data_IF_814536588842
#
_entry.id   IF_814536588842
#
_cell.length_a   1.000
_cell.length_b   1.000
_cell.length_c   1.000
_cell.angle_alpha   90.00
_cell.angle_beta   90.00
_cell.angle_gamma   90.00
#
_symmetry.space_group_name_H-M   'P 1'
#
loop_
_entity.id
_entity.type
_entity.pdbx_description
1 polymer ?
#
# COMPACT_ATOMS: atom_id res chain seq x y z
N UNK A 1 -25.66 -5.74 -16.46
CA UNK A 1 -25.44 -7.45 -16.25
C UNK A 1 -24.10 -7.08 -15.21
N UNK A 2 -24.08 -7.82 -14.53
CA UNK A 2 -22.90 -8.01 -13.53
C UNK A 2 -22.18 -9.58 -14.12
N UNK A 3 -21.05 -9.89 -14.67
CA UNK A 3 -20.00 -10.44 -15.60
C UNK A 3 -19.24 -11.22 -13.86
N UNK A 4 -19.41 -12.31 -13.78
CA UNK A 4 -18.41 -13.10 -12.97
C UNK A 4 -17.82 -13.57 -13.32
N UNK A 5 -16.81 -13.67 -12.32
CA UNK A 5 -15.72 -14.95 -12.88
C UNK A 5 -16.09 -16.19 -12.79
N UNK A 6 -15.93 -17.45 -13.84
CA UNK A 6 -16.44 -18.93 -13.36
C UNK A 6 -15.21 -19.38 -13.13
N UNK A 7 -15.92 -20.10 -11.52
CA UNK A 7 -15.05 -20.83 -11.18
C UNK A 7 -14.36 -22.11 -12.55
N UNK A 8 -13.30 -22.61 -12.57
CA UNK A 8 -12.65 -23.36 -13.34
C UNK A 8 -11.72 -24.40 -12.87
N UNK A 9 -11.64 -25.15 -11.84
CA UNK A 9 -11.10 -25.94 -11.12
C UNK A 9 -11.59 -27.67 -11.32
N UNK A 10 -12.81 -27.22 -11.63
CA UNK A 10 -12.80 -28.60 -12.55
C UNK A 10 -12.44 -28.84 -13.98
N UNK A 11 -12.42 -27.78 -14.48
CA UNK A 11 -11.84 -28.25 -16.02
C UNK A 11 -10.88 -29.16 -16.53
N UNK A 12 -10.62 -29.74 -17.84
CA UNK A 12 -11.90 -30.31 -18.41
C UNK A 12 -13.16 -30.47 -17.87
N UNK A 13 -14.40 -30.48 -17.38
CA UNK A 13 -15.38 -31.37 -16.78
C UNK A 13 -15.19 -32.41 -17.21
N UNK A 14 -16.09 -33.32 -16.09
CA UNK A 14 -16.64 -34.70 -16.65
C UNK A 14 -15.27 -35.65 -17.46
N UNK A 15 -14.64 -35.11 -16.63
CA UNK A 15 -12.74 -36.38 -17.24
C UNK A 15 -11.98 -36.60 -16.18
N UNK A 16 -11.06 -37.94 -16.49
CA UNK A 16 -10.05 -37.89 -15.29
C UNK A 16 -9.00 -36.91 -15.56
N UNK A 17 -8.68 -35.73 -16.36
CA UNK A 17 -8.00 -34.70 -16.16
C UNK A 17 -8.89 -33.29 -15.28
N UNK A 18 -10.12 -33.75 -14.90
CA UNK A 18 -11.01 -32.73 -14.45
C UNK A 18 -10.83 -33.26 -13.04
N UNK A 19 -10.86 -34.26 -12.69
CA UNK A 19 -10.85 -34.98 -11.60
C UNK A 19 -9.32 -35.01 -10.92
N UNK A 20 -8.16 -35.20 -11.79
CA UNK A 20 -6.95 -34.50 -11.37
C UNK A 20 -6.86 -33.29 -10.66
N UNK A 21 -7.33 -32.48 -11.72
CA UNK A 21 -7.36 -30.65 -11.01
C UNK A 21 -7.60 -30.49 -9.69
N UNK A 22 -8.84 -30.82 -9.14
CA UNK A 22 -10.09 -31.09 -8.44
C UNK A 22 -9.08 -31.73 -7.51
N UNK A 23 -8.12 -33.14 -7.48
CA UNK A 23 -7.28 -33.38 -6.46
C UNK A 23 -6.35 -32.53 -6.32
N UNK A 24 -5.26 -32.01 -7.30
CA UNK A 24 -4.64 -30.98 -7.14
C UNK A 24 -4.89 -29.48 -6.29
N UNK A 25 -6.25 -29.15 -6.18
CA UNK A 25 -6.74 -28.26 -6.06
C UNK A 25 -6.96 -28.12 -4.59
N UNK A 26 -7.42 -29.27 -4.43
CA UNK A 26 -7.69 -30.50 -2.45
C UNK A 26 -6.58 -30.49 -2.08
N UNK A 27 -5.56 -30.97 -2.47
CA UNK A 27 -3.88 -31.17 -1.34
C UNK A 27 -3.32 -29.72 -1.24
N UNK A 28 -3.91 -28.75 -2.63
CA UNK A 28 -3.21 -27.62 -2.32
C UNK A 28 -3.47 -26.61 -1.37
N UNK A 29 -5.05 -26.46 -0.98
CA UNK A 29 -5.63 -25.81 -0.11
C UNK A 29 -5.14 -26.53 1.27
N UNK A 30 -4.98 -27.97 1.35
CA UNK A 30 -5.08 -28.60 2.62
C UNK A 30 -3.29 -28.67 2.99
N UNK A 31 -2.53 -28.04 1.99
CA UNK A 31 -1.12 -27.76 2.97
C UNK A 31 -1.15 -26.02 3.17
N UNK A 32 -2.32 -25.38 2.49
CA UNK A 32 -2.00 -24.25 2.90
C UNK A 32 -2.65 -24.01 4.06
N UNK A 33 -3.66 -24.83 4.18
CA UNK A 33 -4.55 -24.43 5.66
C UNK A 33 -3.60 -25.12 7.01
N UNK A 34 -2.80 -26.36 6.75
CA UNK A 34 -1.65 -26.36 7.97
C UNK A 34 -0.70 -25.46 7.53
N UNK A 35 -0.28 -25.06 6.72
CA UNK A 35 0.43 -23.49 6.87
C UNK A 35 0.17 -22.46 7.69
N UNK A 36 -1.55 -21.77 7.60
CA UNK A 36 -2.13 -21.55 8.07
C UNK A 36 -1.92 -21.62 10.00
N UNK A 37 -2.21 -23.27 10.27
CA UNK A 37 -1.91 -24.06 11.41
C UNK A 37 -0.79 -23.04 12.22
N UNK A 38 0.27 -23.44 11.37
CA UNK A 38 1.69 -23.49 11.29
C UNK A 38 1.55 -21.94 12.24
N UNK A 39 1.23 -20.90 11.24
CA UNK A 39 1.60 -19.24 11.51
C UNK A 39 0.63 -18.88 12.87
N UNK A 40 -0.52 -19.93 12.82
CA UNK A 40 -1.29 -19.56 14.57
C UNK A 40 -0.68 -20.20 15.38
N UNK A 41 -0.01 -21.14 15.58
CA UNK A 41 1.03 -21.81 16.69
C UNK A 41 2.19 -21.16 16.79
N UNK A 42 2.82 -19.98 15.83
CA UNK A 42 3.92 -19.16 16.41
C UNK A 42 5.42 -19.78 15.27
N UNK A 43 4.98 -20.89 14.83
CA UNK A 43 6.09 -20.85 13.70
C UNK A 43 6.93 -20.26 13.00
N UNK A 44 5.50 -18.59 12.66
CA UNK A 44 5.96 -17.75 11.80
C UNK A 44 5.74 -16.09 12.30
N UNK A 45 6.12 -15.61 12.59
CA UNK A 45 5.89 -14.17 12.96
C UNK A 45 5.16 -13.12 11.32
N UNK A 46 4.60 -12.39 11.80
CA UNK A 46 3.88 -11.53 11.03
C UNK A 46 3.66 -10.50 11.21
N UNK A 47 4.26 -9.20 10.74
CA UNK A 47 4.20 -7.72 10.79
C UNK A 47 3.18 -7.46 9.66
N UNK A 48 2.25 -6.62 9.89
CA UNK A 48 1.86 -6.13 9.25
C UNK A 48 1.06 -4.56 9.08
N UNK A 49 1.32 -4.09 7.93
CA UNK A 49 1.24 -2.14 8.05
C UNK A 49 -0.33 -2.49 7.52
N UNK A 50 -1.36 -1.78 8.60
CA UNK A 50 -2.90 -1.69 8.46
C UNK A 50 -3.28 -0.26 8.88
N UNK A 51 -3.40 0.64 8.14
CA UNK A 51 -4.43 2.09 8.40
C UNK A 51 -2.96 2.72 8.72
N UNK A 52 -2.86 3.45 9.78
CA UNK A 52 -2.11 3.84 11.10
C UNK A 52 -1.28 3.39 11.68
N UNK A 53 -1.18 1.81 12.22
CA UNK A 53 -1.06 0.91 12.72
C UNK A 53 0.01 0.09 12.19
N UNK A 54 0.71 -0.71 12.89
CA UNK A 54 1.48 -1.87 12.67
C UNK A 54 0.93 -3.01 13.49
N UNK A 55 0.91 -4.16 13.19
CA UNK A 55 0.07 -5.49 14.10
C UNK A 55 1.17 -6.26 14.03
N UNK A 56 1.09 -7.00 15.10
CA UNK A 56 2.59 -8.01 15.52
C UNK A 56 1.74 -9.56 15.48
N UNK A 57 1.76 -9.99 14.83
CA UNK A 57 1.02 -11.77 15.08
C UNK A 57 1.98 -12.50 15.57
N UNK A 58 2.37 -13.44 16.51
CA UNK A 58 3.11 -14.83 16.66
C UNK A 58 2.53 -15.33 17.86
N UNK A 59 2.10 -16.98 17.15
CA UNK A 59 1.58 -17.66 18.23
C UNK A 59 0.10 -17.54 18.33
N UNK A 60 -0.76 -16.92 20.11
CA UNK A 60 -2.05 -16.46 20.37
C UNK A 60 -1.41 -14.87 20.62
N UNK A 61 -0.59 -14.43 20.30
CA UNK A 61 0.09 -13.13 20.78
C UNK A 61 -0.48 -11.95 19.66
N UNK A 62 -0.85 -11.27 19.80
CA UNK A 62 -1.47 -9.72 19.04
C UNK A 62 -1.04 -8.53 19.43
N UNK A 63 0.02 -8.08 19.29
CA UNK A 63 0.50 -6.97 19.81
C UNK A 63 -0.26 -5.54 18.47
N UNK A 64 -0.88 -4.08 19.15
CA UNK A 64 -1.29 -3.20 18.00
C UNK A 64 -0.08 -2.21 18.41
N UNK A 65 0.48 -1.63 17.50
CA UNK A 65 1.25 0.06 17.81
C UNK A 65 0.69 1.04 16.43
N UNK A 66 0.24 2.25 16.95
CA UNK A 66 -0.03 3.15 16.69
C UNK A 66 1.67 3.60 15.83
N UNK A 67 1.59 3.70 14.70
CA UNK A 67 2.86 4.40 13.67
C UNK A 67 2.34 6.14 13.54
N UNK A 68 1.05 6.37 12.84
CA UNK A 68 0.96 7.31 11.97
C UNK A 68 -0.36 8.20 13.57
N UNK A 69 0.65 9.11 14.25
CA UNK A 69 -0.14 10.28 14.81
C UNK A 69 -0.61 11.58 14.36
N UNK A 70 -1.30 12.41 15.27
CA UNK A 70 -1.94 13.45 15.19
C UNK A 70 -1.36 14.50 13.75
N UNK A 71 -0.13 14.77 14.18
CA UNK A 71 0.67 15.13 13.40
C UNK A 71 0.63 14.64 12.17
N UNK A 72 1.48 13.41 11.88
CA UNK A 72 1.20 13.07 10.53
C UNK A 72 -0.18 13.47 9.18
N UNK A 73 -1.54 13.10 10.20
CA UNK A 73 -2.99 13.09 9.85
C UNK A 73 -2.99 14.44 9.44
N UNK A 74 -2.42 15.45 10.06
CA UNK A 74 -2.52 17.25 10.06
C UNK A 74 -2.08 17.79 8.66
N UNK A 75 -0.40 16.90 8.89
CA UNK A 75 0.37 17.25 7.53
C UNK A 75 -0.47 16.50 6.27
N UNK A 76 -1.01 15.23 6.46
CA UNK A 76 -1.72 15.03 5.13
C UNK A 76 -3.16 15.45 4.54
N UNK A 77 -3.75 15.75 5.35
CA UNK A 77 -5.23 16.64 5.26
C UNK A 77 -4.50 18.08 4.86
N UNK A 78 -3.74 18.70 5.37
CA UNK A 78 -3.31 20.05 4.58
C UNK A 78 -2.86 19.92 2.92
N UNK A 79 -2.09 18.59 2.81
CA UNK A 79 -1.52 17.95 1.33
C UNK A 79 -2.58 17.76 0.44
N UNK A 80 -3.99 17.15 0.92
CA UNK A 80 -5.17 17.26 0.48
C UNK A 80 -5.84 18.20 -0.65
N UNK A 81 -5.48 19.55 0.17
CA UNK A 81 -6.00 20.88 -0.07
C UNK A 81 -6.08 21.16 -1.51
N UNK A 82 -4.87 21.57 -2.30
CA UNK A 82 -4.92 21.09 -3.62
C UNK A 82 -5.35 20.52 -4.61
N UNK A 83 -5.64 19.01 -4.09
CA UNK A 83 -5.98 18.40 -4.80
C UNK A 83 -7.56 18.39 -4.58
N UNK A 84 -8.45 18.87 -3.21
CA UNK A 84 -10.35 19.28 -3.09
C UNK A 84 -10.52 20.31 -4.05
N UNK A 85 -9.59 21.08 -3.87
CA UNK A 85 -9.75 22.57 -4.97
C UNK A 85 -10.08 22.17 -5.95
N UNK A 86 -8.72 21.62 -6.70
CA UNK A 86 -9.32 20.92 -8.16
C UNK A 86 -10.35 20.42 -8.39
N UNK A 87 -10.92 19.07 -7.25
CA UNK A 87 -11.81 18.73 -7.62
C UNK A 87 -13.49 19.54 -7.78
N UNK A 88 -13.17 20.57 -6.80
CA UNK A 88 -14.56 21.66 -6.33
C UNK A 88 -14.69 22.52 -7.26
N UNK A 89 -13.65 23.42 -8.04
CA UNK A 89 -13.21 24.18 -9.24
C UNK A 89 -13.77 22.86 -10.63
N UNK A 90 -13.14 21.91 -10.65
CA UNK A 90 -14.14 20.88 -11.65
C UNK A 90 -15.41 20.27 -11.77
N UNK A 91 -16.16 19.99 -10.54
CA UNK A 91 -17.02 19.41 -10.32
C UNK A 91 -18.53 20.54 -10.02
N UNK A 92 -18.02 21.75 -9.80
CA UNK A 92 -19.03 22.67 -9.31
C UNK A 92 -19.22 23.93 -10.05
N UNK A 93 -20.10 25.00 -10.48
CA UNK A 93 -20.22 26.35 -11.03
C UNK A 93 -18.67 27.18 -10.17
N UNK A 94 -18.41 27.84 -10.89
CA UNK A 94 -17.29 28.73 -10.38
C UNK A 94 -17.72 29.26 -9.02
N UNK A 95 -18.66 29.85 -8.92
CA UNK A 95 -19.83 30.89 -7.72
C UNK A 95 -19.60 29.99 -6.45
N UNK A 96 -20.24 28.40 -7.12
CA UNK A 96 -20.26 27.55 -6.05
C UNK A 96 -19.31 26.64 -5.29
N UNK A 97 -18.06 26.54 -5.67
CA UNK A 97 -17.01 26.04 -5.66
C UNK A 97 -16.01 27.06 -5.19
N UNK A 98 -15.56 28.61 -5.42
CA UNK A 98 -15.48 29.63 -4.70
C UNK A 98 -15.75 29.53 -3.07
N UNK A 99 -17.38 30.16 -3.09
CA UNK A 99 -17.68 29.59 -1.97
C UNK A 99 -17.47 28.54 -0.89
N UNK A 100 -17.49 27.71 -1.16
CA UNK A 100 -16.85 26.69 -0.36
C UNK A 100 -15.52 26.65 -0.01
N UNK A 101 -14.66 27.36 -1.26
CA UNK A 101 -13.32 26.39 -1.06
C UNK A 101 -12.95 27.85 0.17
N UNK A 102 -13.11 29.49 -0.18
CA UNK A 102 -13.51 30.45 0.96
C UNK A 102 -14.30 29.84 2.65
N UNK A 103 -14.53 29.21 2.57
CA UNK A 103 -15.60 28.53 3.67
C UNK A 103 -14.34 27.60 4.35
N UNK A 104 -14.02 26.34 3.39
CA UNK A 104 -12.58 26.09 3.66
C UNK A 104 -11.84 26.67 4.32
N UNK A 105 -11.20 27.66 3.55
CA UNK A 105 -9.86 28.51 3.94
C UNK A 105 -10.04 29.05 5.51
N UNK A 106 -11.37 29.63 5.36
CA UNK A 106 -11.76 30.55 6.98
C UNK A 106 -11.65 30.00 7.89
N UNK A 107 -12.26 28.33 7.78
CA UNK A 107 -12.39 26.95 9.03
C UNK A 107 -10.42 27.34 9.09
N UNK A 108 -10.19 26.73 8.51
CA UNK A 108 -8.77 26.54 8.26
C UNK A 108 -7.59 27.29 9.07
N UNK A 109 -7.96 28.80 8.33
CA UNK A 109 -7.47 30.00 9.26
C UNK A 109 -7.29 29.69 10.93
N UNK A 110 -8.71 29.42 11.38
CA UNK A 110 -9.26 29.65 12.98
C UNK A 110 -8.41 28.31 13.49
N UNK A 111 -8.29 27.58 12.84
CA UNK A 111 -7.78 25.84 13.75
C UNK A 111 -6.30 25.74 13.83
N UNK A 112 -5.74 26.11 12.89
CA UNK A 112 -4.20 26.50 13.48
C UNK A 112 -3.62 27.38 14.54
N UNK A 113 -3.38 26.66 15.37
CA UNK A 113 -2.59 27.59 16.80
C UNK A 113 -1.20 28.31 16.20
N UNK A 114 -0.98 29.25 16.61
CA UNK A 114 0.40 30.07 16.27
C UNK A 114 1.67 29.16 15.99
N UNK A 115 1.96 27.96 16.72
CA UNK A 115 3.62 27.32 16.73
C UNK A 115 3.15 26.15 15.95
N UNK A 116 2.27 25.95 15.10
CA UNK A 116 2.35 24.48 14.64
C UNK A 116 3.52 24.70 13.56
N UNK A 117 4.18 23.66 13.35
CA UNK A 117 5.38 23.99 11.83
C UNK A 117 4.92 24.00 10.61
N UNK A 118 3.58 23.29 10.44
CA UNK A 118 2.38 23.39 9.21
C UNK A 118 2.18 24.70 8.94
N UNK A 119 1.50 25.30 9.88
CA UNK A 119 1.17 26.45 9.70
C UNK A 119 1.64 27.51 8.76
N UNK A 120 2.80 27.80 8.35
CA UNK A 120 3.61 28.38 7.10
C UNK A 120 3.35 28.07 5.86
N UNK A 121 2.99 26.75 6.11
CA UNK A 121 2.75 26.01 4.46
C UNK A 121 1.45 26.27 4.32
N UNK A 122 0.68 26.10 5.44
CA UNK A 122 -0.68 26.62 4.94
C UNK A 122 -1.23 27.58 4.98
N UNK A 123 -0.87 28.64 5.60
CA UNK A 123 -1.01 29.84 5.35
C UNK A 123 -0.57 30.35 3.32
N UNK A 124 0.54 29.97 2.91
CA UNK A 124 1.35 29.76 1.83
C UNK A 124 0.02 29.44 0.78
N UNK A 125 -0.73 28.03 1.21
CA UNK A 125 -1.70 27.75 0.19
C UNK A 125 -2.97 28.18 0.08
N UNK A 126 -3.34 28.95 1.33
CA UNK A 126 -3.88 30.05 1.51
C UNK A 126 -4.11 30.82 0.56
N UNK A 127 -2.71 32.02 0.60
CA UNK A 127 -2.86 32.90 -0.32
C UNK A 127 -2.59 32.56 -1.56
N UNK A 128 -2.01 31.68 -1.87
CA UNK A 128 -2.30 31.32 -3.68
C UNK A 128 -3.71 30.52 -4.00
N UNK A 129 -4.29 30.01 -2.98
CA UNK A 129 -5.99 29.43 -3.36
C UNK A 129 -6.51 31.05 -3.90
N UNK A 130 -6.27 31.70 -2.54
CA UNK A 130 -7.23 33.21 -3.03
C UNK A 130 -6.45 33.94 -3.96
N UNK A 131 -5.01 34.27 -4.47
CA UNK A 131 -5.10 34.71 -5.75
C UNK A 131 -5.81 33.77 -7.15
N UNK A 132 -5.24 32.83 -6.77
CA UNK A 132 -6.11 31.42 -8.01
C UNK A 132 -7.93 31.80 -8.40
N UNK A 133 -8.10 32.01 -7.16
CA UNK A 133 -9.93 32.13 -6.92
C UNK A 133 -9.90 33.41 -7.93
N UNK A 134 -9.11 34.38 -7.48
CA UNK A 134 -9.38 35.90 -8.23
C UNK A 134 -9.00 36.22 -10.03
N UNK A 135 -8.15 35.14 -9.97
CA UNK A 135 -7.85 35.56 -11.45
C UNK A 135 -8.95 34.43 -12.16
N UNK A 136 -9.60 33.49 -11.57
CA UNK A 136 -10.91 32.71 -12.16
C UNK A 136 -11.97 33.21 -12.44
N UNK A 137 -12.00 34.70 -11.47
CA UNK A 137 -13.26 35.41 -11.78
C UNK A 137 -13.02 36.25 -13.11
N UNK A 138 -11.77 36.61 -13.41
CA UNK A 138 -11.69 37.40 -14.95
C UNK A 138 -11.91 36.58 -15.94
N UNK A 139 -13.65 36.75 -16.87
CA UNK A 139 -13.85 36.44 -18.19
C UNK A 139 -13.21 36.06 -18.75
N UNK A 140 -12.03 36.59 -19.03
CA UNK A 140 -10.94 36.61 -20.18
C UNK A 140 -9.97 35.20 -19.99
N UNK A 141 -9.84 35.03 -18.21
CA UNK A 141 -8.76 33.82 -18.23
C UNK A 141 -9.26 32.58 -18.43
N UNK A 142 -8.20 31.81 -19.08
CA UNK A 142 -8.54 30.23 -19.15
C UNK A 142 -8.57 29.72 -18.14
N UNK A 143 -9.54 28.76 -17.43
CA UNK A 143 -9.30 28.10 -16.26
C UNK A 143 -8.48 26.98 -15.86
N UNK A 144 -7.66 26.20 -17.13
CA UNK A 144 -6.87 25.17 -17.43
C UNK A 144 -5.02 26.02 -17.11
N UNK A 145 -5.32 27.36 -17.54
CA UNK A 145 -4.29 27.95 -17.14
C UNK A 145 -3.88 28.60 -16.16
N UNK A 146 -4.88 29.19 -15.84
CA UNK A 146 -4.92 29.28 -13.99
C UNK A 146 -4.85 28.59 -12.85
N UNK A 147 -5.50 27.01 -13.33
CA UNK A 147 -4.52 25.46 -12.63
C UNK A 147 -3.34 25.62 -12.97
N UNK A 148 -2.79 25.52 -14.22
CA UNK A 148 -1.09 24.97 -14.21
C UNK A 148 -0.36 25.98 -13.47
N UNK A 149 -0.39 27.35 -13.71
CA UNK A 149 -0.24 28.16 -12.68
C UNK A 149 0.13 28.40 -11.25
N UNK A 150 -1.42 28.14 -10.86
CA UNK A 150 -1.71 27.32 -9.58
C UNK A 150 -0.50 26.58 -8.84
N UNK A 151 -0.52 25.25 -9.36
CA UNK A 151 -0.18 24.36 -9.98
C UNK A 151 2.13 24.42 -9.59
N UNK A 152 2.24 24.91 -10.20
CA UNK A 152 3.92 25.45 -10.23
C UNK A 152 3.95 26.75 -9.16
N UNK A 153 2.53 27.16 -8.69
CA UNK A 153 3.32 28.19 -7.11
C UNK A 153 3.18 27.02 -6.16
N UNK A 154 2.80 25.86 -6.11
CA UNK A 154 2.42 25.35 -4.63
C UNK A 154 3.06 23.75 -4.59
N UNK A 155 3.29 23.33 -6.05
CA UNK A 155 4.82 22.04 -6.37
C UNK A 155 5.36 22.12 -5.16
N UNK A 156 6.37 23.65 -4.90
CA UNK A 156 7.59 23.57 -3.90
C UNK A 156 6.66 22.91 -2.25
N UNK A 157 5.75 23.60 -2.08
CA UNK A 157 5.15 23.59 -0.61
C UNK A 157 4.57 21.74 -1.00
N UNK A 158 3.79 21.69 -1.67
CA UNK A 158 3.50 20.22 -1.64
C UNK A 158 4.25 18.85 -1.26
N UNK A 159 5.71 19.36 -2.16
CA UNK A 159 7.05 18.59 -2.27
C UNK A 159 7.28 18.53 -0.38
N UNK A 160 7.15 19.74 -0.02
CA UNK A 160 7.98 20.09 1.38
C UNK A 160 7.21 19.08 2.79
N UNK A 161 5.78 19.49 2.43
CA UNK A 161 4.89 18.65 3.41
C UNK A 161 4.85 17.19 3.13
N UNK A 162 4.77 16.84 2.11
CA UNK A 162 4.72 15.12 1.63
C UNK A 162 6.03 14.83 1.96
N UNK A 163 7.38 15.63 1.90
CA UNK A 163 8.88 14.87 2.60
C UNK A 163 8.56 14.67 4.16
N UNK A 164 7.93 15.85 4.77
CA UNK A 164 7.38 15.57 5.80
C UNK A 164 7.09 14.68 6.59
N UNK A 165 6.05 14.80 5.74
CA UNK A 165 4.83 13.59 6.03
C UNK A 165 5.38 12.11 6.01
N UNK A 166 6.61 11.50 5.22
CA UNK A 166 7.28 10.36 4.49
C UNK A 166 8.45 10.72 6.10
N UNK A 167 8.87 11.48 6.73
CA UNK A 167 10.12 11.17 7.22
C UNK A 167 9.12 10.86 8.83
N UNK A 168 8.00 11.74 9.62
CA UNK A 168 7.68 11.26 10.59
C UNK A 168 7.17 9.76 10.38
N UNK A 169 6.33 8.93 8.98
CA UNK A 169 6.23 7.97 8.81
C UNK A 169 7.32 6.98 9.09
N UNK A 170 8.43 7.08 8.30
CA UNK A 170 9.31 6.74 8.60
C UNK A 170 9.90 6.31 10.11
N UNK A 171 10.19 7.37 10.85
CA UNK A 171 10.99 7.30 11.82
C UNK A 171 9.63 6.73 12.99
N UNK A 172 8.55 7.15 12.69
CA UNK A 172 7.42 6.73 13.92
C UNK A 172 7.38 4.91 13.61
N UNK A 173 7.69 4.44 12.18
CA UNK A 173 7.80 2.67 11.79
C UNK A 173 8.55 2.28 11.95
N UNK A 174 10.08 2.76 12.16
CA UNK A 174 11.49 2.47 12.62
C UNK A 174 11.42 2.48 13.97
N UNK A 175 10.77 3.16 14.41
CA UNK A 175 11.11 3.30 15.87
C UNK A 175 10.22 1.90 16.42
N UNK A 176 8.89 1.64 16.19
CA UNK A 176 8.01 0.27 16.38
C UNK A 176 8.90 -0.85 16.10
N UNK A 177 9.38 -0.69 14.57
CA UNK A 177 10.35 -2.15 14.05
C UNK A 177 11.34 -2.72 15.03
N UNK A 178 12.32 -1.12 15.47
CA UNK A 178 13.42 -1.54 16.17
C UNK A 178 12.95 -1.97 17.51
N UNK A 179 11.49 -1.62 18.29
CA UNK A 179 11.60 -2.21 19.47
C UNK A 179 10.85 -3.75 19.44
N UNK A 180 10.34 -3.91 18.25
CA UNK A 180 9.41 -5.69 17.66
C UNK A 180 10.84 -6.36 17.75
N UNK A 181 12.04 -5.94 16.57
CA UNK A 181 13.14 -6.68 17.01
C UNK A 181 13.46 -6.76 18.00
N UNK A 182 13.99 -6.04 19.10
CA UNK A 182 14.70 -5.98 19.83
C UNK A 182 13.88 -7.29 20.88
N UNK A 183 12.39 -7.53 20.99
CA UNK A 183 11.83 -8.06 21.80
C UNK A 183 11.77 -9.52 20.69
N UNK A 184 12.10 -9.99 19.15
CA UNK A 184 12.17 -11.22 18.44
C UNK A 184 13.19 -11.64 19.11
N UNK A 185 11.97 -13.25 19.37
CA UNK A 185 12.57 -14.41 19.82
C UNK A 185 12.97 -15.68 18.41
N UNK A 186 12.34 -14.68 17.00
CA UNK A 186 12.30 -15.86 15.52
C UNK A 186 13.36 -15.50 14.39
N UNK A 187 13.99 -16.23 14.29
CA UNK A 187 14.89 -16.12 12.88
C UNK A 187 14.69 -15.06 11.92
N UNK A 188 15.32 -14.19 11.08
CA UNK A 188 14.56 -13.56 9.79
C UNK A 188 13.75 -14.36 8.51
N UNK A 189 14.17 -15.74 8.52
CA UNK A 189 13.47 -16.85 7.67
C UNK A 189 12.06 -16.90 8.19
N UNK A 190 11.53 -16.24 9.26
CA UNK A 190 9.80 -17.19 10.51
C UNK A 190 10.07 -15.80 10.34
N UNK A 191 9.56 -14.46 9.84
CA UNK A 191 9.31 -13.05 9.99
C UNK A 191 8.68 -13.14 8.54
N UNK A 192 8.04 -12.10 8.15
CA UNK A 192 6.76 -11.56 7.17
C UNK A 192 6.42 -10.49 7.67
N UNK A 193 6.60 -9.39 6.33
CA UNK A 193 5.85 -8.27 6.62
C UNK A 193 5.16 -7.98 5.25
N UNK A 194 3.86 -7.42 5.56
CA UNK A 194 2.93 -7.59 4.96
C UNK A 194 2.13 -6.00 5.11
N UNK A 195 2.23 -5.57 3.71
CA UNK A 195 1.40 -4.11 3.99
C UNK A 195 0.29 -4.66 3.10
N UNK A 196 -0.88 -4.27 3.98
CA UNK A 196 -2.01 -4.19 3.24
C UNK A 196 -2.81 -2.53 2.62
N UNK A 197 -2.65 -2.84 1.30
CA UNK A 197 -3.39 -1.53 0.67
C UNK A 197 -4.71 -1.66 0.14
N UNK A 198 -4.59 -0.31 -0.75
CA UNK A 198 -5.94 -0.42 -1.68
C UNK A 198 -6.70 -1.28 -2.69
N UNK A 199 -6.96 -0.76 -3.83
CA UNK A 199 -7.15 -1.63 -4.94
C UNK A 199 -6.49 -1.66 -5.96
N UNK A 200 -5.34 -0.95 -6.11
CA UNK A 200 -4.26 -1.01 -6.67
C UNK A 200 -2.66 -0.98 -6.17
N UNK A 201 -2.23 -1.80 -6.57
CA UNK A 201 -0.79 -1.75 -5.69
C UNK A 201 -0.02 -0.60 -6.27
N UNK A 202 0.79 0.69 -5.08
CA UNK A 202 0.97 1.28 -5.47
C UNK A 202 2.47 1.24 -5.68
N UNK A 203 3.13 1.69 -6.63
CA UNK A 203 4.12 1.70 -7.53
C UNK A 203 5.07 2.99 -6.19
N UNK A 204 6.30 2.31 -5.74
CA UNK A 204 6.53 2.72 -4.21
C UNK A 204 5.59 3.15 -3.18
N UNK A 205 5.22 2.11 -3.09
CA UNK A 205 4.66 2.33 -1.78
C UNK A 205 5.65 2.65 -0.38
N UNK A 206 5.60 3.59 0.28
CA UNK A 206 6.29 3.84 1.43
C UNK A 206 6.48 2.51 2.70
N UNK A 207 5.74 2.28 2.72
CA UNK A 207 5.45 1.51 3.81
C UNK A 207 6.35 0.16 3.34
N UNK A 208 6.32 -0.41 2.18
CA UNK A 208 7.05 -1.50 1.62
C UNK A 208 8.55 -1.35 1.23
N UNK A 209 8.76 -0.03 0.92
CA UNK A 209 10.31 0.72 0.97
C UNK A 209 11.13 0.41 2.26
N UNK A 210 10.36 0.55 3.63
CA UNK A 210 10.26 0.67 4.66
C UNK A 210 10.81 -0.41 5.04
N UNK A 211 9.80 -1.06 4.68
CA UNK A 211 10.26 -2.77 5.43
C UNK A 211 11.15 -3.62 4.67
N UNK A 212 11.19 -3.46 3.51
CA UNK A 212 12.31 -3.80 2.52
C UNK A 212 13.93 -3.81 3.04
N UNK A 213 13.50 -2.42 3.15
CA UNK A 213 14.84 -1.77 3.61
C UNK A 213 15.50 -2.32 5.10
N UNK A 214 14.31 -2.38 5.98
CA UNK A 214 14.82 -2.53 7.34
C UNK A 214 14.92 -3.77 7.22
N UNK A 215 13.70 -4.92 6.55
CA UNK A 215 14.41 -6.03 6.88
C UNK A 215 15.58 -6.27 6.44
N UNK A 216 16.37 -5.90 4.96
CA UNK A 216 18.28 -6.03 4.73
C UNK A 216 18.75 -6.16 5.72
N UNK A 217 18.77 -4.42 6.21
CA UNK A 217 19.28 -4.49 6.82
C UNK A 217 19.69 -5.32 8.61
N UNK A 218 18.38 -5.88 8.92
CA UNK A 218 18.16 -6.88 10.69
C UNK A 218 18.77 -8.03 9.99
N UNK A 219 18.20 -8.60 8.51
CA UNK A 219 18.61 -10.20 8.46
C UNK A 219 19.93 -10.28 8.36
N UNK A 220 20.27 -11.62 9.39
CA UNK A 220 21.36 -12.24 9.16
C UNK A 220 21.73 -12.75 7.27
N UNK A 221 22.84 -12.34 7.10
CA UNK A 221 23.76 -12.61 5.44
C UNK A 221 22.51 -13.77 4.85
N UNK A 222 21.99 -13.47 3.13
CA UNK A 222 21.65 -14.45 2.73
C UNK A 222 20.11 -15.02 2.90
N UNK A 223 19.66 -14.01 3.47
CA UNK A 223 17.74 -13.98 3.43
C UNK A 223 16.97 -12.91 2.24
N UNK A 224 16.33 -13.41 1.57
CA UNK A 224 15.88 -11.97 0.04
C UNK A 224 14.79 -11.63 1.01
N UNK A 225 15.25 -10.08 0.89
CA UNK A 225 13.91 -9.21 0.97
C UNK A 225 12.60 -9.56 0.47
N UNK A 226 12.41 -9.47 -0.99
CA UNK A 226 11.70 -9.68 -1.93
C UNK A 226 10.46 -11.07 -1.51
N UNK A 227 11.27 -11.81 -0.79
CA UNK A 227 10.70 -13.21 0.15
C UNK A 227 10.02 -12.85 1.04
N UNK A 228 10.21 -12.25 1.61
CA UNK A 228 9.54 -11.68 3.28
C UNK A 228 8.58 -10.91 3.38
N UNK A 229 8.81 -9.48 2.42
CA UNK A 229 8.36 -8.34 2.14
C UNK A 229 7.14 -8.24 1.23
N UNK A 230 5.93 -7.94 1.72
CA UNK A 230 4.54 -8.86 0.84
C UNK A 230 3.47 -7.42 0.62
N UNK A 231 2.67 -7.35 -0.60
CA UNK A 231 1.60 -6.30 -0.78
C UNK A 231 1.19 -7.22 -0.72
N UNK A 232 -0.34 -6.94 0.33
CA UNK A 232 -1.63 -7.59 -0.03
C UNK A 232 -2.65 -6.69 -0.49
N UNK A 233 -2.83 -6.61 -1.92
CA UNK A 233 -4.02 -5.98 -2.43
C UNK A 233 -5.29 -6.01 -2.15
N UNK A 234 -5.59 -5.51 -1.99
CA UNK A 234 -7.32 -5.37 -1.54
C UNK A 234 -7.41 -6.21 0.27
N UNK A 235 -6.62 -6.46 0.74
CA UNK A 235 -6.56 -6.77 2.23
C UNK A 235 -7.04 -6.07 2.94
N UNK A 236 -7.89 -6.27 3.93
CA UNK A 236 -8.83 -5.45 4.77
C UNK A 236 -8.90 -5.90 5.94
N UNK A 237 -8.24 -6.97 6.44
CA UNK A 237 -7.68 -7.77 7.51
C UNK A 237 -6.79 -8.71 8.21
N UNK A 238 -5.83 -8.77 9.03
CA UNK A 238 -5.11 -9.16 9.59
C UNK A 238 -5.08 -10.77 8.74
N UNK A 239 -6.32 -11.41 8.51
CA UNK A 239 -6.22 -12.83 8.01
C UNK A 239 -5.76 -12.65 6.66
N UNK A 240 -6.38 -11.99 5.72
CA UNK A 240 -5.99 -11.51 4.50
C UNK A 240 -4.47 -11.84 4.67
N UNK A 241 -3.69 -10.95 5.68
CA UNK A 241 -2.34 -11.17 5.62
C UNK A 241 -1.73 -12.26 5.84
N UNK A 242 -2.83 -13.24 7.16
CA UNK A 242 -2.42 -14.52 7.21
C UNK A 242 -2.10 -15.33 6.45
N UNK A 243 -3.62 -15.41 5.62
CA UNK A 243 -3.60 -16.06 4.08
C UNK A 243 -2.62 -15.83 3.11
N UNK A 244 -2.27 -14.70 2.97
CA UNK A 244 -1.41 -14.49 1.91
C UNK A 244 0.35 -15.10 2.48
N UNK A 245 0.59 -14.72 3.41
CA UNK A 245 2.03 -15.62 4.31
C UNK A 245 1.68 -17.04 3.99
N UNK A 246 0.60 -17.78 4.29
CA UNK A 246 0.63 -18.79 4.07
C UNK A 246 0.37 -19.64 2.52
N UNK A 247 -0.08 -18.81 1.63
CA UNK A 247 -0.06 -18.58 0.42
C UNK A 247 1.54 -18.98 -0.22
N UNK A 248 2.15 -18.02 -0.17
CA UNK A 248 3.37 -17.88 -0.31
C UNK A 248 5.10 -18.75 0.13
N UNK A 249 4.46 -18.81 1.59
CA UNK A 249 5.09 -20.23 1.65
C UNK A 249 5.17 -21.49 1.08
N UNK A 250 3.59 -21.42 1.05
CA UNK A 250 3.04 -22.99 0.49
C UNK A 250 3.66 -23.06 -1.15
N UNK A 251 3.59 -21.61 -1.84
CA UNK A 251 4.17 -22.19 -3.19
C UNK A 251 5.60 -22.04 -3.37
N UNK A 252 6.48 -21.34 -2.15
CA UNK A 252 7.99 -21.58 -2.16
C UNK A 252 7.93 -22.85 -2.02
N UNK A 253 7.78 -23.78 -0.70
CA UNK A 253 7.72 -25.31 -0.39
C UNK A 253 7.46 -26.13 -2.09
N UNK A 254 6.49 -25.59 -2.74
CA UNK A 254 6.23 -26.47 -4.18
C UNK A 254 7.10 -26.18 -5.15
N UNK A 255 7.57 -24.72 -5.38
CA UNK A 255 8.46 -24.36 -6.20
C UNK A 255 9.74 -25.02 -6.22
N UNK A 256 10.47 -24.53 -4.92
CA UNK A 256 11.45 -25.30 -4.92
C UNK A 256 11.35 -26.84 -5.29
N UNK A 257 10.60 -27.91 -4.63
CA UNK A 257 10.60 -29.25 -4.86
C UNK A 257 10.40 -29.45 -5.95
N UNK A 258 10.01 -28.66 -7.12
CA UNK A 258 8.87 -29.09 -8.42
C UNK A 258 10.30 -28.44 -9.45
N UNK A 259 10.56 -27.43 -9.05
CA UNK A 259 10.99 -26.42 -10.37
C UNK A 259 12.60 -26.08 -9.86
N UNK A 260 13.43 -26.46 -8.25
CA UNK A 260 14.33 -26.06 -7.71
C UNK A 260 14.83 -24.74 -8.16
N UNK A 261 13.81 -23.90 -7.83
CA UNK A 261 14.06 -22.89 -7.58
C UNK A 261 12.40 -22.24 -6.63
N UNK A 262 13.32 -21.37 -5.43
CA UNK A 262 12.01 -20.65 -4.35
C UNK A 262 11.53 -19.52 -5.62
N UNK A 263 11.91 -19.11 -6.36
CA UNK A 263 10.77 -17.77 -7.06
C UNK A 263 10.12 -18.29 -8.73
N UNK A 264 10.17 -19.60 -8.93
CA UNK A 264 9.24 -20.07 -9.50
C UNK A 264 7.94 -19.96 -10.18
N UNK A 265 7.70 -20.05 -8.80
CA UNK A 265 5.76 -19.54 -8.71
C UNK A 265 5.80 -18.24 -7.90
N UNK A 266 6.48 -17.22 -8.59
CA UNK A 266 6.76 -16.22 -8.21
C UNK A 266 6.30 -15.47 -9.66
N UNK A 267 5.98 -16.24 -10.66
CA UNK A 267 6.35 -15.44 -12.03
C UNK A 267 5.02 -16.55 -12.77
N UNK A 268 4.36 -16.14 -13.53
CA UNK A 268 3.60 -17.26 -14.28
C UNK A 268 5.16 -18.00 -15.37
N UNK A 269 4.50 -19.74 -15.16
CA UNK A 269 5.05 -20.73 -15.10
C UNK A 269 5.13 -20.39 -16.58
N UNK A 270 3.81 -20.51 -17.10
CA UNK A 270 3.69 -20.40 -19.07
C UNK A 270 4.41 -19.36 -19.57
N UNK A 271 4.61 -18.20 -18.78
CA UNK A 271 5.07 -17.14 -19.08
C UNK A 271 6.74 -17.73 -19.28
N UNK A 272 7.63 -18.36 -18.45
CA UNK A 272 8.48 -18.80 -18.76
C UNK A 272 8.88 -19.47 -20.47
N UNK A 273 7.51 -19.99 -21.09
CA UNK A 273 8.09 -20.36 -22.03
C UNK A 273 7.26 -19.63 -23.25
N UNK A 274 6.32 -18.44 -22.68
CA UNK A 274 5.55 -17.61 -23.99
C UNK A 274 5.85 -17.17 -24.71
N UNK A 275 6.88 -16.20 -24.47
CA UNK A 275 7.74 -15.51 -25.51
C UNK A 275 7.93 -16.25 -26.43
N UNK A 276 8.78 -17.09 -26.56
CA UNK A 276 8.87 -17.78 -27.87
C UNK A 276 7.77 -18.74 -28.98
N UNK A 277 6.67 -18.98 -27.82
CA UNK A 277 5.45 -19.38 -28.66
C UNK A 277 4.26 -17.83 -29.34
N UNK A 278 4.75 -16.78 -28.17
CA UNK A 278 3.75 -15.07 -29.22
C UNK A 278 4.76 -14.86 -30.41
N UNK A 279 6.32 -15.16 -30.12
CA UNK A 279 6.73 -15.07 -31.32
C UNK A 279 6.77 -15.59 -32.75
N UNK A 280 6.16 -17.06 -32.45
CA UNK A 280 5.76 -17.88 -33.24
C UNK A 280 4.22 -17.96 -33.66
N UNK A 281 3.51 -17.43 -33.47
CA UNK A 281 2.08 -17.12 -33.33
C UNK A 281 1.68 -16.01 -34.23
N UNK A 282 2.70 -15.08 -34.04
CA UNK A 282 3.28 -13.78 -34.80
C UNK A 282 3.85 -13.62 -35.99
N UNK A 283 4.12 -14.95 -36.49
CA UNK A 283 4.84 -14.77 -37.73
C UNK A 283 3.94 -15.40 -38.67
#
# INVERSE_FOLDING_TARGET
>A
MSISIQNTDEEPRNSVLGEINVAFHTYYQKRKTQMLENIHAGNYQVIVRMDNRIIVKCGDKVTQHLINNEAYHTIKAVSHLPVLFFYLLSESPIETATLKIEEVLRSLESELESDQPEKQALLEICDRTKALLTEMKDEAASQFDCFNQYWQQIEVIEGQLLAKAARLEISQTLSVLNKISAEMELSASRLFLVTLGGHQPRYKQLAKLIFKRWFSENSIQNVDAEHHVHYCEKGQSLEDALDLVATVVTDRELARSLLGSDTALDQDVLGLVAQQEIDRAWR
#
